data_IF_030136772168
#
_entry.id   IF_030136772168
#
_cell.length_a   1.000
_cell.length_b   1.000
_cell.length_c   1.000
_cell.angle_alpha   90.00
_cell.angle_beta   90.00
_cell.angle_gamma   90.00
#
_symmetry.space_group_name_H-M   'P 1'
#
loop_
_entity.id
_entity.type
_entity.pdbx_description
1 polymer ?
#
# COMPACT_ATOMS: atom_id res chain seq x y z
N UNK A 1 -19.83 29.56 -1.53
CA UNK A 1 -20.10 28.65 -0.77
C UNK A 1 -20.33 27.35 -1.41
N UNK A 2 -19.36 27.01 -2.98
CA UNK A 2 -18.82 25.82 -3.52
C UNK A 2 -18.09 25.31 -2.69
N UNK A 3 -16.83 25.49 -2.07
CA UNK A 3 -15.93 24.91 -1.24
C UNK A 3 -16.30 23.40 -0.22
N UNK A 4 -17.20 23.84 0.27
CA UNK A 4 -17.27 22.57 1.43
C UNK A 4 -18.04 21.55 1.13
N UNK A 5 -18.99 21.69 -0.02
CA UNK A 5 -19.12 20.39 -0.76
C UNK A 5 -18.30 19.71 -1.65
N UNK A 6 -17.27 20.28 -1.96
CA UNK A 6 -16.43 19.78 -3.37
C UNK A 6 -15.29 18.73 -1.99
N UNK A 7 -14.73 19.58 -0.92
CA UNK A 7 -13.77 19.21 0.04
C UNK A 7 -14.70 17.99 0.96
N UNK A 8 -16.15 17.45 0.93
CA UNK A 8 -16.64 16.63 1.51
C UNK A 8 -16.62 15.31 0.24
N UNK A 9 -17.04 15.82 -0.77
CA UNK A 9 -17.02 14.78 -1.75
C UNK A 9 -15.29 14.11 -2.39
N UNK A 10 -14.25 15.23 -1.78
CA UNK A 10 -12.68 14.59 -1.91
C UNK A 10 -13.08 13.67 -0.22
N UNK A 11 -13.34 13.82 0.65
CA UNK A 11 -13.46 13.19 1.60
C UNK A 11 -14.43 11.60 1.60
N UNK A 12 -15.42 11.84 1.03
CA UNK A 12 -16.29 10.66 0.35
C UNK A 12 -15.76 9.58 -0.49
N UNK A 13 -14.58 10.49 -1.56
CA UNK A 13 -13.42 9.61 -2.51
C UNK A 13 -12.06 8.92 -1.91
N UNK A 14 -11.76 9.82 -0.70
CA UNK A 14 -11.19 9.25 0.41
C UNK A 14 -11.59 7.99 1.07
N UNK A 15 -12.25 7.97 1.29
CA UNK A 15 -13.24 6.76 1.68
C UNK A 15 -13.92 5.93 0.85
N UNK A 16 -12.84 5.03 0.20
CA UNK A 16 -13.50 4.31 -0.61
C UNK A 16 -15.05 4.13 -1.75
N UNK A 17 -15.45 5.40 -1.77
CA UNK A 17 -16.58 5.83 -1.81
C UNK A 17 -16.97 6.65 -2.88
N UNK A 18 -17.30 5.73 -4.82
CA UNK A 18 -16.67 5.73 -6.33
C UNK A 18 -17.73 7.23 -6.32
N UNK A 19 -17.09 8.50 -6.02
CA UNK A 19 -18.02 9.71 -6.93
C UNK A 19 -17.43 10.42 -8.30
N UNK A 20 -18.14 9.73 -9.24
CA UNK A 20 -17.82 10.10 -10.45
C UNK A 20 -17.69 11.76 -10.51
N UNK A 21 -17.46 12.50 -11.76
CA UNK A 21 -17.83 14.06 -12.03
C UNK A 21 -19.04 13.80 -12.13
N UNK A 22 -20.22 12.96 -12.78
CA UNK A 22 -21.58 13.10 -12.88
C UNK A 22 -22.11 12.85 -11.31
N UNK A 23 -21.89 12.34 -11.07
CA UNK A 23 -22.17 12.42 -9.07
C UNK A 23 -21.86 13.58 -8.51
N UNK A 24 -20.94 13.95 -8.99
CA UNK A 24 -20.48 15.73 -8.24
C UNK A 24 -21.53 16.21 -8.63
N UNK A 25 -22.04 16.53 -9.76
CA UNK A 25 -22.58 17.27 -10.69
C UNK A 25 -24.38 17.33 -9.81
N UNK A 26 -24.83 15.88 -9.44
CA UNK A 26 -25.60 15.44 -9.16
C UNK A 26 -25.83 15.90 -7.38
N UNK A 27 -24.97 15.45 -6.55
CA UNK A 27 -25.18 16.42 -5.50
C UNK A 27 -25.11 17.60 -5.44
N UNK A 28 -24.29 18.51 -6.28
CA UNK A 28 -24.21 19.95 -6.34
C UNK A 28 -26.14 20.37 -6.72
N UNK A 29 -26.56 19.73 -7.45
CA UNK A 29 -28.33 19.76 -7.74
C UNK A 29 -28.89 19.61 -6.04
N UNK A 30 -28.87 18.21 -5.69
CA UNK A 30 -29.17 17.77 -4.91
C UNK A 30 -28.90 18.80 -3.20
N UNK A 31 -27.90 19.86 -3.34
CA UNK A 31 -27.91 20.41 -2.35
C UNK A 31 -28.59 21.94 -2.44
N UNK A 32 -28.49 22.49 -3.91
CA UNK A 32 -29.33 23.38 -4.38
C UNK A 32 -30.84 23.39 -4.34
N UNK A 33 -31.41 22.23 -3.82
CA UNK A 33 -32.46 22.19 -3.67
C UNK A 33 -33.47 21.25 -2.38
N UNK A 34 -32.02 21.03 -1.66
CA UNK A 34 -32.32 20.50 -0.16
C UNK A 34 -31.83 21.62 0.28
N UNK A 35 -30.96 22.33 0.19
CA UNK A 35 -30.69 24.00 1.44
C UNK A 35 -30.39 22.74 2.26
N UNK A 36 -29.17 23.72 3.70
CA UNK A 36 -28.63 23.47 4.70
C UNK A 36 -29.73 23.61 6.14
N UNK A 37 -30.84 24.00 5.73
CA UNK A 37 -31.62 24.12 7.23
C UNK A 37 -32.07 23.00 7.66
N UNK A 38 -32.01 22.17 7.29
CA UNK A 38 -32.18 20.60 8.25
C UNK A 38 -31.16 19.44 7.39
N UNK A 39 -30.49 19.37 8.99
CA UNK A 39 -28.91 18.68 8.81
C UNK A 39 -29.71 16.87 8.46
N UNK A 40 -30.81 16.39 8.92
CA UNK A 40 -31.05 14.84 8.72
C UNK A 40 -31.60 14.83 7.55
N UNK A 41 -32.10 15.68 7.31
CA UNK A 41 -32.72 15.99 5.72
C UNK A 41 -31.74 15.89 4.71
N UNK A 42 -30.55 16.72 5.09
CA UNK A 42 -29.25 17.23 4.20
C UNK A 42 -28.85 15.97 3.65
N UNK A 43 -28.15 15.76 5.36
CA UNK A 43 -27.43 14.08 4.93
C UNK A 43 -28.29 12.78 4.37
N UNK A 44 -29.55 12.81 4.35
CA UNK A 44 -30.24 11.45 4.11
C UNK A 44 -30.36 11.61 1.91
N UNK A 45 -30.36 12.71 1.95
CA UNK A 45 -30.08 13.39 0.33
C UNK A 45 -29.09 13.11 -0.03
N UNK A 46 -27.97 13.77 0.16
CA UNK A 46 -26.50 13.35 -0.26
C UNK A 46 -26.05 11.68 0.11
N UNK A 47 -26.63 10.85 1.16
CA UNK A 47 -26.30 9.56 0.53
C UNK A 47 -27.12 9.11 0.04
N UNK A 48 -28.47 9.28 -0.39
CA UNK A 48 -29.21 8.78 -1.70
C UNK A 48 -28.82 8.84 -2.89
N UNK A 49 -27.87 10.52 -2.96
CA UNK A 49 -27.38 10.74 -4.02
C UNK A 49 -25.77 10.10 -4.64
N UNK A 50 -24.80 9.50 -3.13
CA UNK A 50 -23.70 9.50 -3.43
C UNK A 50 -23.42 7.96 -2.91
N UNK A 51 -24.27 7.46 -2.57
CA UNK A 51 -23.86 5.94 -1.58
C UNK A 51 -24.75 4.89 -2.52
N UNK A 52 -24.80 3.76 -3.27
CA UNK A 52 -25.37 2.90 -3.49
C UNK A 52 -25.22 1.43 -3.03
N UNK A 53 -24.69 0.59 -2.04
CA UNK A 53 -24.23 -0.05 -1.50
C UNK A 53 -24.20 0.16 -0.14
N UNK A 54 -24.84 -1.18 0.91
CA UNK A 54 -24.77 -0.52 2.41
C UNK A 54 -23.80 -0.56 2.73
N UNK A 55 -22.49 -1.00 2.78
CA UNK A 55 -21.14 -0.60 3.02
C UNK A 55 -21.43 0.70 2.59
N UNK A 56 -21.02 1.65 1.38
CA UNK A 56 -20.89 2.56 1.01
C UNK A 56 -22.03 3.47 1.90
N UNK A 57 -23.18 3.23 2.16
CA UNK A 57 -24.03 3.73 3.24
C UNK A 57 -23.38 4.34 4.59
N UNK A 58 -23.21 3.21 5.08
CA UNK A 58 -22.08 2.78 6.77
C UNK A 58 -20.94 3.58 6.57
N UNK A 59 -20.16 3.77 5.57
CA UNK A 59 -18.96 4.86 5.41
C UNK A 59 -19.36 6.40 5.23
N UNK A 60 -20.61 6.38 4.14
CA UNK A 60 -21.18 7.62 4.50
C UNK A 60 -21.56 8.34 5.44
N UNK A 61 -22.18 7.98 6.14
CA UNK A 61 -22.89 8.33 7.43
C UNK A 61 -21.34 8.87 8.78
N UNK A 62 -20.42 7.95 8.80
CA UNK A 62 -19.07 8.07 9.17
C UNK A 62 -18.16 9.40 8.90
N UNK A 63 -18.41 9.25 7.77
CA UNK A 63 -17.74 10.70 7.30
C UNK A 63 -18.38 11.87 6.94
N UNK A 64 -20.06 11.87 7.05
CA UNK A 64 -20.36 13.06 6.92
C UNK A 64 -20.94 13.33 8.20
N UNK A 65 -20.61 12.57 9.33
CA UNK A 65 -21.12 12.84 10.85
C UNK A 65 -19.41 13.11 11.18
N UNK A 66 -18.20 13.27 11.05
CA UNK A 66 -17.21 13.35 11.37
C UNK A 66 -16.78 14.57 10.34
N UNK A 67 -17.18 15.43 9.44
CA UNK A 67 -16.85 16.78 8.44
C UNK A 67 -17.87 17.56 8.91
N UNK A 68 -19.42 17.39 9.38
CA UNK A 68 -20.25 18.04 9.27
C UNK A 68 -20.29 18.79 11.07
N UNK A 69 -19.50 17.81 11.67
CA UNK A 69 -19.27 18.45 13.87
C UNK A 69 -18.67 19.71 13.49
N UNK A 70 -18.01 19.78 12.64
CA UNK A 70 -17.38 21.58 12.65
C UNK A 70 -18.08 22.78 12.42
N UNK A 71 -19.60 22.34 11.84
CA UNK A 71 -20.64 23.83 11.83
C UNK A 71 -21.72 24.12 12.47
N UNK A 72 -21.62 22.77 13.84
CA UNK A 72 -22.49 23.35 14.91
C UNK A 72 -21.82 24.12 16.51
N UNK A 73 -20.36 24.56 16.28
CA UNK A 73 -19.82 25.25 17.09
C UNK A 73 -20.08 26.40 17.30
N UNK A 74 -21.08 27.22 16.51
CA UNK A 74 -21.38 28.70 16.94
C UNK A 74 -22.52 28.86 18.09
N UNK A 75 -23.13 28.07 18.50
CA UNK A 75 -24.27 28.56 20.04
C UNK A 75 -23.37 27.69 21.04
N UNK A 76 -22.89 28.57 22.15
CA UNK A 76 -23.11 28.17 23.69
C UNK A 76 -23.03 26.59 24.22
N UNK A 77 -21.44 26.51 24.12
CA UNK A 77 -21.71 25.47 25.58
C UNK A 77 -20.04 25.43 26.34
N UNK A 78 -20.57 25.54 27.90
CA UNK A 78 -19.68 25.79 28.54
C UNK A 78 -18.90 24.60 29.10
N UNK A 79 -17.66 24.10 29.30
CA UNK A 79 -17.48 23.02 30.18
C UNK A 79 -17.02 21.75 29.10
N UNK A 80 -15.59 20.89 29.89
CA UNK A 80 -15.09 21.06 31.10
C UNK A 80 -14.05 19.78 30.59
N UNK A 81 -12.53 19.85 30.93
CA UNK A 81 -11.99 18.77 30.90
C UNK A 81 -10.99 18.38 29.90
N UNK A 82 -9.99 19.19 30.15
CA UNK A 82 -8.94 18.77 29.13
C UNK A 82 -7.76 20.11 29.27
N UNK A 83 -6.32 19.77 29.76
CA UNK A 83 -4.98 20.55 29.90
C UNK A 83 -5.10 21.23 28.14
N UNK A 84 -6.15 22.58 28.55
CA UNK A 84 -5.82 23.31 27.11
C UNK A 84 -5.56 24.37 27.19
N UNK A 85 -4.18 24.94 27.04
CA UNK A 85 -3.68 26.48 26.93
C UNK A 85 -4.74 27.37 26.43
N UNK A 86 -5.14 28.30 27.66
CA UNK A 86 -6.52 29.32 27.70
C UNK A 86 -5.63 30.42 26.48
N UNK A 87 -6.59 31.02 25.88
CA UNK A 87 -6.42 32.19 25.17
C UNK A 87 -5.60 33.15 25.47
N UNK A 88 -4.83 33.73 25.34
CA UNK A 88 -4.11 34.70 26.13
C UNK A 88 -5.10 36.27 26.73
N UNK A 89 -5.15 36.29 27.92
CA UNK A 89 -6.09 37.63 28.05
C UNK A 89 -6.06 38.91 27.22
N UNK A 90 -7.14 39.58 26.51
CA UNK A 90 -7.76 40.71 25.92
C UNK A 90 -6.38 41.67 26.67
N UNK A 91 -5.74 42.78 26.47
CA UNK A 91 -5.49 43.50 27.37
C UNK A 91 -5.95 44.78 26.76
N UNK A 92 -6.63 46.43 27.49
CA UNK A 92 -6.81 47.37 27.07
C UNK A 92 -4.68 47.58 26.83
N UNK A 93 -4.85 48.33 25.70
CA UNK A 93 -3.27 49.05 25.90
C UNK A 93 -2.23 48.99 26.13
N UNK A 94 -2.24 48.55 25.02
CA UNK A 94 -0.12 48.73 25.12
C UNK A 94 0.37 49.47 24.07
N UNK A 95 -0.30 50.75 23.81
CA UNK A 95 0.30 52.17 22.86
C UNK A 95 1.79 52.33 22.66
N UNK A 96 2.76 52.04 23.97
CA UNK A 96 4.07 51.95 23.98
C UNK A 96 4.91 50.79 22.78
N UNK A 97 4.07 49.67 22.37
CA UNK A 97 4.59 49.02 21.39
C UNK A 97 4.37 48.76 20.44
N UNK A 98 2.76 49.57 19.82
CA UNK A 98 2.37 49.59 18.41
C UNK A 98 3.27 49.11 17.27
N UNK A 99 3.80 50.19 17.30
CA UNK A 99 5.08 50.82 16.17
C UNK A 99 5.96 49.17 15.77
N UNK A 100 6.58 48.57 16.89
CA UNK A 100 6.93 47.12 16.27
C UNK A 100 6.38 46.23 16.47
N UNK A 101 4.78 46.02 16.36
CA UNK A 101 3.93 45.31 16.02
C UNK A 101 3.22 45.44 14.91
N UNK A 102 3.15 46.24 14.03
CA UNK A 102 2.66 46.59 12.76
C UNK A 102 3.42 45.91 11.83
N UNK A 103 4.49 45.45 11.99
CA UNK A 103 5.48 44.89 11.07
C UNK A 103 5.45 43.24 11.39
N UNK A 104 4.48 42.27 12.52
CA UNK A 104 4.18 41.42 12.61
C UNK A 104 2.70 41.06 13.04
N UNK A 105 2.12 41.04 11.56
CA UNK A 105 0.68 41.05 11.83
C UNK A 105 0.17 39.21 12.41
N UNK A 106 0.48 38.36 13.39
CA UNK A 106 0.77 37.16 13.69
C UNK A 106 0.84 37.98 15.19
N UNK A 107 1.38 38.97 15.42
CA UNK A 107 1.42 39.08 16.85
C UNK A 107 0.50 39.77 17.60
N UNK A 108 -0.12 41.06 16.68
CA UNK A 108 -1.55 41.36 16.98
C UNK A 108 -2.49 40.59 16.67
N UNK A 109 -2.63 39.44 15.96
CA UNK A 109 -4.04 38.43 15.81
C UNK A 109 -3.78 37.69 17.29
N UNK A 110 -2.42 37.63 18.12
CA UNK A 110 -2.26 36.85 18.98
C UNK A 110 -2.76 37.90 19.97
N UNK A 111 -2.69 38.81 20.08
CA UNK A 111 -3.15 40.07 21.19
C UNK A 111 -4.28 40.18 21.33
N UNK A 112 -4.90 40.68 19.91
CA UNK A 112 -6.00 41.12 19.98
C UNK A 112 -7.12 39.64 20.70
N UNK A 113 -7.13 38.86 20.66
CA UNK A 113 -7.70 37.65 21.33
C UNK A 113 -9.04 37.55 20.77
N UNK A 114 -9.19 37.45 19.24
CA UNK A 114 -9.88 37.09 18.61
C UNK A 114 -9.70 35.79 17.90
N UNK A 115 -10.02 34.63 18.38
CA UNK A 115 -9.58 33.31 18.69
C UNK A 115 -9.88 32.90 16.96
N UNK A 116 -11.20 33.31 16.30
CA UNK A 116 -11.51 33.21 15.24
C UNK A 116 -11.17 33.74 14.12
N UNK A 117 -10.17 34.85 14.08
CA UNK A 117 -9.04 35.05 13.36
C UNK A 117 -8.43 34.77 13.56
N UNK A 118 -7.82 34.23 14.06
CA UNK A 118 -6.57 33.20 14.23
C UNK A 118 -6.65 32.18 13.45
N UNK A 119 -7.68 31.17 13.78
CA UNK A 119 -8.48 30.05 13.21
C UNK A 119 -8.63 30.45 11.83
N UNK A 120 -9.08 31.40 11.51
CA UNK A 120 -9.41 31.75 10.03
C UNK A 120 -7.97 31.40 9.00
N UNK A 121 -7.22 31.97 9.66
CA UNK A 121 -5.67 32.75 9.30
C UNK A 121 -5.05 30.96 9.44
N UNK A 122 -5.21 30.37 10.63
CA UNK A 122 -4.21 29.14 10.60
C UNK A 122 -4.91 28.24 9.07
N UNK A 123 -6.72 28.15 8.94
CA UNK A 123 -7.29 27.64 7.72
C UNK A 123 -7.04 28.05 6.72
N UNK A 124 -6.45 29.04 6.33
CA UNK A 124 -6.15 29.27 5.14
C UNK A 124 -4.86 29.14 4.55
N UNK A 125 -3.91 29.00 5.82
CA UNK A 125 -2.75 28.75 5.81
C UNK A 125 -2.46 27.06 5.00
N UNK A 126 -3.16 26.64 6.14
CA UNK A 126 -2.99 25.25 6.16
C UNK A 126 -3.49 24.79 4.29
N UNK A 127 -4.70 25.21 3.97
CA UNK A 127 -5.20 25.27 2.72
C UNK A 127 -4.22 25.57 1.41
N UNK A 128 -3.07 26.59 1.67
CA UNK A 128 -1.89 27.08 0.89
C UNK A 128 -0.67 25.77 0.75
N UNK A 129 -0.13 25.44 1.92
CA UNK A 129 0.51 25.03 2.25
C UNK A 129 -0.03 23.08 1.83
N UNK A 130 -0.98 23.13 1.80
CA UNK A 130 -1.35 21.61 1.19
C UNK A 130 -1.86 20.84 2.31
N UNK A 131 -2.25 21.06 3.47
CA UNK A 131 -2.13 20.62 4.50
C UNK A 131 -3.57 18.96 4.24
N UNK A 132 -4.39 19.64 3.49
CA UNK A 132 -5.19 18.63 2.87
C UNK A 132 -4.79 16.77 2.35
N UNK A 133 -3.71 16.85 1.81
CA UNK A 133 -2.52 16.37 1.13
C UNK A 133 -1.57 15.22 1.63
N UNK A 134 -2.14 15.61 3.56
CA UNK A 134 -1.43 14.72 4.27
C UNK A 134 -2.02 13.33 4.00
N UNK A 135 -0.48 12.72 4.02
CA UNK A 135 -0.82 10.93 3.61
C UNK A 135 0.02 10.14 4.50
N UNK A 136 0.56 10.60 5.24
CA UNK A 136 1.35 9.68 6.48
C UNK A 136 1.98 10.71 7.68
N UNK A 137 1.56 9.64 8.30
CA UNK A 137 1.96 10.24 10.10
C UNK A 137 3.13 10.56 10.08
N UNK A 138 4.18 10.91 9.52
CA UNK A 138 5.21 10.90 9.08
C UNK A 138 5.73 12.42 9.09
N UNK A 139 4.53 13.15 8.29
CA UNK A 139 4.59 14.37 7.32
C UNK A 139 3.82 15.29 8.40
N UNK A 140 2.73 15.08 9.77
CA UNK A 140 1.98 15.40 10.51
C UNK A 140 3.49 16.75 10.94
N UNK A 141 4.86 16.51 11.88
CA UNK A 141 5.80 17.43 11.57
C UNK A 141 5.90 18.77 11.01
N UNK A 142 6.25 17.95 9.73
CA UNK A 142 6.35 18.63 8.48
C UNK A 142 5.44 19.70 8.02
N UNK A 143 4.22 19.64 8.23
CA UNK A 143 3.17 20.36 7.98
C UNK A 143 2.72 21.26 9.00
N UNK A 144 2.75 20.74 9.65
CA UNK A 144 2.80 22.09 11.37
C UNK A 144 3.97 22.81 11.14
N UNK A 145 5.05 22.33 11.25
CA UNK A 145 5.85 23.67 10.78
C UNK A 145 5.72 24.37 9.76
N UNK A 146 5.59 23.98 8.71
CA UNK A 146 5.04 24.68 7.36
C UNK A 146 3.72 25.63 7.49
N UNK A 147 2.68 25.08 8.32
CA UNK A 147 1.39 26.07 8.35
C UNK A 147 2.15 26.88 9.24
N UNK A 148 2.74 26.87 10.29
CA UNK A 148 3.48 27.81 11.15
C UNK A 148 4.18 29.29 10.39
N UNK A 149 5.17 28.29 9.91
CA UNK A 149 5.99 29.24 9.23
C UNK A 149 5.57 30.07 7.98
N UNK A 150 4.27 29.78 7.18
CA UNK A 150 3.58 30.16 6.49
C UNK A 150 2.62 31.69 7.49
N UNK A 151 2.01 31.44 8.41
CA UNK A 151 1.62 32.43 9.88
C UNK A 151 2.44 33.13 9.31
N UNK A 152 3.85 33.21 9.84
CA UNK A 152 4.76 33.97 10.22
C UNK A 152 5.43 33.71 11.67
N UNK A 153 5.86 32.29 11.80
CA UNK A 153 6.05 32.36 12.85
C UNK A 153 7.68 32.92 13.14
N UNK A 154 8.39 32.81 12.08
CA UNK A 154 9.40 33.50 12.32
C UNK A 154 9.62 34.76 12.36
N UNK A 155 8.75 35.50 11.87
CA UNK A 155 9.03 37.29 12.53
C UNK A 155 8.14 37.52 14.04
N UNK A 156 7.57 36.39 14.47
CA UNK A 156 6.94 36.40 15.77
C UNK A 156 8.38 36.18 17.16
N UNK A 157 8.69 35.28 16.34
CA UNK A 157 10.34 34.54 17.05
C UNK A 157 11.15 35.42 17.35
N UNK A 158 11.21 36.46 16.33
CA UNK A 158 12.00 37.56 16.45
C UNK A 158 11.64 38.27 17.16
N UNK A 159 10.74 39.03 17.70
CA UNK A 159 9.92 39.82 17.64
C UNK A 159 10.18 39.84 19.35
N UNK A 160 9.64 38.31 19.85
CA UNK A 160 9.70 37.79 20.88
C UNK A 160 10.94 37.80 21.49
N UNK A 161 12.50 37.43 20.85
CA UNK A 161 13.94 37.71 20.89
C UNK A 161 14.06 39.08 21.33
N UNK A 162 13.42 39.64 21.07
CA UNK A 162 13.94 41.55 20.87
C UNK A 162 13.21 42.41 22.26
N UNK A 163 12.19 41.87 22.42
CA UNK A 163 11.66 42.11 23.53
C UNK A 163 11.93 41.48 24.94
N UNK A 164 12.62 40.17 24.79
CA UNK A 164 13.47 40.04 25.63
C UNK A 164 14.90 40.81 25.66
N UNK A 165 15.52 41.26 25.20
CA UNK A 165 17.00 41.83 25.32
C UNK A 165 16.59 43.23 25.50
N UNK A 166 15.41 43.72 25.28
CA UNK A 166 15.25 45.07 25.78
C UNK A 166 14.98 45.46 27.05
N UNK A 167 13.79 44.37 27.18
CA UNK A 167 14.03 44.29 29.05
C UNK A 167 14.96 43.97 30.08
N UNK A 168 16.43 43.74 29.59
CA UNK A 168 17.35 43.45 30.47
C UNK A 168 18.34 44.75 30.85
N UNK A 169 17.68 46.34 30.96
CA UNK A 169 18.51 47.46 30.81
C UNK A 169 18.12 48.82 30.92
N UNK A 170 16.65 48.81 31.70
CA UNK A 170 16.24 49.80 31.82
C UNK A 170 14.77 49.90 33.12
N UNK A 171 14.73 50.80 33.91
CA UNK A 171 13.68 50.52 34.66
C UNK A 171 11.88 50.59 34.57
N UNK A 172 12.07 50.29 33.08
CA UNK A 172 10.67 49.65 32.60
C UNK A 172 10.65 48.12 32.25
N UNK A 173 10.97 47.69 33.66
CA UNK A 173 11.74 46.61 33.32
C UNK A 173 10.13 45.22 33.81
N UNK A 174 8.50 45.80 33.67
CA UNK A 174 7.71 45.35 34.00
C UNK A 174 6.83 45.06 32.31
N UNK A 175 6.57 46.05 31.84
CA UNK A 175 6.09 46.24 30.34
C UNK A 175 6.71 45.17 29.60
N UNK A 176 8.09 45.28 28.43
CA UNK A 176 8.70 44.38 27.37
C UNK A 176 8.46 43.03 28.18
N UNK A 177 9.15 42.73 29.32
CA UNK A 177 8.86 41.49 29.55
C UNK A 177 7.70 40.99 30.01
N UNK A 178 6.59 41.38 30.22
CA UNK A 178 5.09 41.06 30.13
C UNK A 178 4.43 40.03 28.74
N UNK A 179 4.54 41.63 28.01
CA UNK A 179 4.14 41.39 26.49
C UNK A 179 5.22 40.17 25.94
N UNK A 180 5.91 40.12 26.23
CA UNK A 180 6.92 38.99 25.69
C UNK A 180 6.40 37.58 25.96
N UNK A 181 6.11 37.68 27.60
CA UNK A 181 5.13 36.57 27.92
C UNK A 181 4.13 35.87 27.50
N UNK A 182 3.31 37.05 27.01
CA UNK A 182 1.83 36.73 26.18
C UNK A 182 2.08 36.47 24.86
N UNK A 183 3.48 36.75 24.53
CA UNK A 183 3.31 36.89 23.07
C UNK A 183 3.72 34.77 22.86
N UNK A 184 4.85 34.63 24.25
CA UNK A 184 4.81 33.33 24.37
C UNK A 184 3.82 32.21 24.56
N UNK A 185 2.52 32.64 25.65
CA UNK A 185 1.72 32.13 25.70
C UNK A 185 0.83 31.64 24.50
N UNK A 186 0.74 32.92 23.53
CA UNK A 186 0.15 32.71 22.41
C UNK A 186 0.73 32.00 21.09
N UNK A 187 2.17 32.06 21.17
CA UNK A 187 2.79 31.27 20.26
C UNK A 187 2.61 29.57 20.63
N UNK A 188 2.62 29.47 22.10
CA UNK A 188 2.51 27.88 22.82
C UNK A 188 0.71 27.12 22.39
N UNK A 189 -0.09 28.09 22.71
CA UNK A 189 -1.15 28.04 22.00
C UNK A 189 -1.64 27.60 20.72
N UNK A 190 -1.07 28.32 19.36
CA UNK A 190 -1.08 28.59 18.17
C UNK A 190 -0.54 27.23 17.83
N UNK A 191 0.67 26.94 18.64
CA UNK A 191 1.43 25.66 18.25
C UNK A 191 0.73 24.52 18.59
N UNK A 192 -0.15 24.19 19.51
CA UNK A 192 -0.94 22.73 20.07
C UNK A 192 -2.00 22.90 19.01
N UNK A 193 -2.76 24.23 18.98
CA UNK A 193 -3.80 24.20 17.88
C UNK A 193 -3.64 23.89 16.60
N UNK A 194 -2.40 23.89 15.77
CA UNK A 194 -2.26 23.94 14.39
C UNK A 194 -1.68 22.11 14.79
N UNK A 195 -1.53 21.91 15.86
CA UNK A 195 -1.28 20.18 16.04
C UNK A 195 -2.43 19.68 15.92
N UNK A 196 -3.14 20.11 16.86
CA UNK A 196 -4.12 19.48 17.05
C UNK A 196 -5.24 19.32 15.51
N UNK A 197 -5.29 20.59 14.73
CA UNK A 197 -5.67 20.78 13.43
C UNK A 197 -5.00 19.76 12.69
N UNK A 198 -3.57 19.84 12.35
CA UNK A 198 -3.15 18.62 11.82
C UNK A 198 -3.55 17.31 11.60
N UNK A 199 -3.73 16.75 13.13
CA UNK A 199 -4.20 15.41 13.53
C UNK A 199 -5.55 15.25 12.89
N UNK A 200 -6.76 16.28 13.21
CA UNK A 200 -7.80 16.28 12.59
C UNK A 200 -7.80 16.58 11.17
N UNK A 201 -7.20 17.02 10.40
CA UNK A 201 -6.93 16.32 9.15
C UNK A 201 -6.18 15.44 8.74
N UNK A 202 -5.29 14.66 9.21
CA UNK A 202 -5.01 13.51 8.93
C UNK A 202 -6.02 12.53 9.34
N UNK A 203 -6.65 12.79 10.27
CA UNK A 203 -8.20 12.00 10.93
C UNK A 203 -8.85 11.42 9.79
N UNK A 204 -9.24 12.64 9.16
CA UNK A 204 -10.72 12.72 7.71
C UNK A 204 -9.99 12.63 6.71
N UNK A 205 -8.85 12.82 6.33
CA UNK A 205 -8.31 12.06 5.03
C UNK A 205 -7.52 11.10 5.15
N UNK A 206 -6.52 10.46 5.92
CA UNK A 206 -5.89 9.62 5.78
C UNK A 206 -6.45 8.37 6.61
N UNK A 207 -7.34 8.52 7.55
CA UNK A 207 -7.99 7.27 7.90
C UNK A 207 -8.61 6.37 6.78
N UNK A 208 -9.12 6.70 6.06
CA UNK A 208 -10.03 6.77 4.27
C UNK A 208 -8.59 6.09 3.29
N UNK A 209 -7.95 6.67 3.67
CA UNK A 209 -6.85 6.58 2.73
C UNK A 209 -5.81 5.47 3.30
N UNK A 210 -5.93 4.93 4.95
CA UNK A 210 -4.93 4.74 5.26
C UNK A 210 -4.14 3.17 4.89
N UNK A 211 -5.77 2.62 4.82
CA UNK A 211 -5.57 1.35 4.35
C UNK A 211 -4.55 1.03 2.47
N UNK A 212 -5.29 1.62 1.74
CA UNK A 212 -4.64 1.65 0.22
C UNK A 212 -3.27 2.13 0.31
N UNK A 213 -3.23 3.29 1.38
CA UNK A 213 -1.55 3.82 1.35
C UNK A 213 -0.65 3.38 1.99
N UNK A 214 -1.32 1.83 2.68
CA UNK A 214 -0.12 1.49 3.36
C UNK A 214 0.05 -0.14 2.64
N UNK A 215 -1.19 -0.67 2.14
CA UNK A 215 -1.25 -1.52 1.21
C UNK A 215 -0.03 -0.75 -0.08
N UNK A 216 -0.25 -0.02 -0.63
CA UNK A 216 0.72 0.10 -1.43
C UNK A 216 2.11 0.53 -0.82
N UNK A 217 2.47 0.89 0.09
CA UNK A 217 3.47 1.48 1.00
C UNK A 217 4.20 -0.38 0.56
N UNK A 218 3.35 -0.98 1.54
CA UNK A 218 3.90 -2.12 1.92
C UNK A 218 4.07 -3.13 0.52
N UNK A 219 3.35 -2.84 -0.46
CA UNK A 219 3.84 -3.26 -1.63
C UNK A 219 5.04 -2.91 -2.14
N UNK A 220 5.66 -1.34 -2.24
CA UNK A 220 7.43 -0.95 -2.27
C UNK A 220 8.24 -1.37 -1.46
N UNK A 221 7.70 -1.95 -0.22
CA UNK A 221 8.36 -2.11 0.58
C UNK A 221 9.32 -3.04 0.76
N UNK A 222 10.52 -3.02 0.30
CA UNK A 222 11.52 -4.54 0.63
C UNK A 222 11.29 -5.41 1.41
N UNK A 223 11.45 -6.74 0.86
CA UNK A 223 10.87 -7.69 1.67
C UNK A 223 11.55 -8.10 2.65
N UNK A 224 12.89 -7.33 2.79
CA UNK A 224 14.11 -7.68 3.90
C UNK A 224 13.59 -6.53 5.02
N UNK A 225 12.89 -5.69 5.16
CA UNK A 225 12.53 -4.78 6.34
C UNK A 225 10.86 -4.93 6.80
N UNK A 226 10.10 -6.02 6.41
CA UNK A 226 9.08 -6.42 6.90
C UNK A 226 8.80 -6.76 8.41
N UNK A 227 8.15 -5.87 9.07
CA UNK A 227 7.96 -6.39 10.73
C UNK A 227 6.75 -7.25 10.51
N UNK A 228 6.55 -8.38 11.94
CA UNK A 228 5.92 -9.17 12.26
C UNK A 228 4.17 -8.67 11.94
N UNK A 229 3.98 -7.46 11.89
CA UNK A 229 2.96 -6.86 12.13
C UNK A 229 2.23 -6.69 11.01
N UNK A 230 3.48 -6.60 9.70
CA UNK A 230 2.81 -6.18 8.66
C UNK A 230 2.30 -7.81 7.57
N UNK A 231 2.79 -8.96 8.17
CA UNK A 231 2.39 -10.00 7.73
C UNK A 231 1.16 -10.65 7.30
N UNK A 232 0.03 -10.54 7.94
CA UNK A 232 -1.14 -10.66 7.81
C UNK A 232 -1.61 -10.05 6.72
N UNK A 233 -1.71 -8.60 6.68
CA UNK A 233 -1.69 -7.66 5.82
C UNK A 233 -1.23 -8.41 4.24
N UNK A 234 -0.13 -8.28 4.65
CA UNK A 234 0.87 -8.91 2.93
C UNK A 234 0.42 -10.19 2.47
N UNK A 235 0.06 -11.18 3.34
CA UNK A 235 -0.51 -12.57 3.48
C UNK A 235 -1.66 -12.07 2.21
N UNK A 236 -2.71 -11.42 2.85
CA UNK A 236 -3.86 -11.11 1.94
C UNK A 236 -3.90 -10.52 0.61
N UNK A 237 -2.86 -9.53 0.53
CA UNK A 237 -1.89 -9.20 -0.86
C UNK A 237 -2.29 -10.27 -1.85
N UNK A 238 -0.39 -10.86 -0.94
CA UNK A 238 -0.20 -11.81 -2.25
C UNK A 238 -1.47 -12.91 -2.39
N UNK A 239 -1.90 -13.43 -2.00
CA UNK A 239 -3.15 -14.37 -1.28
C UNK A 239 -4.21 -13.83 -2.82
N UNK A 240 -4.54 -12.45 -2.71
CA UNK A 240 -5.47 -12.00 -3.56
C UNK A 240 -4.36 -12.24 -5.34
N UNK A 241 -3.40 -11.89 -5.34
CA UNK A 241 -2.25 -11.96 -6.63
C UNK A 241 -2.52 -13.13 -7.13
N UNK A 242 -2.09 -14.78 -6.21
CA UNK A 242 -2.05 -15.87 -6.08
C UNK A 242 -3.30 -16.39 -6.65
N UNK A 243 -4.70 -15.77 -6.58
CA UNK A 243 -6.04 -16.39 -6.70
C UNK A 243 -6.42 -15.79 -8.39
N UNK A 244 -5.54 -14.13 -7.93
CA UNK A 244 -5.59 -13.82 -10.28
C UNK A 244 -4.72 -15.04 -11.18
N UNK A 245 -3.56 -15.08 -10.36
CA UNK A 245 -3.38 -15.99 -10.98
C UNK A 245 -3.35 -17.68 -11.47
N UNK A 246 -4.03 -17.92 -9.96
CA UNK A 246 -4.48 -19.42 -10.23
C UNK A 246 -5.97 -19.58 -11.24
N UNK A 247 -6.63 -18.31 -11.58
CA UNK A 247 -8.09 -17.94 -11.57
C UNK A 247 -7.62 -18.24 -13.48
N UNK A 248 -6.45 -17.55 -13.83
CA UNK A 248 -6.23 -18.17 -15.13
C UNK A 248 -5.61 -19.13 -15.18
N UNK A 249 -4.93 -19.84 -15.08
CA UNK A 249 -4.22 -20.82 -14.80
C UNK A 249 -5.31 -22.27 -15.07
N UNK A 250 -6.27 -21.85 -14.39
CA UNK A 250 -7.65 -23.26 -14.31
C UNK A 250 -8.28 -22.96 -15.57
N UNK A 251 -7.97 -21.88 -16.47
CA UNK A 251 -8.97 -22.15 -17.91
C UNK A 251 -8.09 -23.35 -18.78
N UNK A 252 -9.05 -24.09 -18.68
CA UNK A 252 -8.57 -25.53 -19.87
C UNK A 252 -9.46 -25.16 -21.03
N UNK A 253 -7.69 -24.94 -21.55
CA UNK A 253 -7.97 -24.42 -23.13
C UNK A 253 -7.93 -25.31 -24.15
N UNK A 254 -8.76 -25.44 -25.33
CA UNK A 254 -9.07 -26.90 -26.35
C UNK A 254 -8.11 -25.97 -27.48
N UNK A 255 -7.32 -26.56 -27.91
CA UNK A 255 -6.64 -26.11 -29.26
C UNK A 255 -7.04 -26.63 -30.24
N UNK A 256 -7.83 -25.95 -31.09
CA UNK A 256 -8.09 -26.17 -32.20
C UNK A 256 -6.89 -26.60 -33.27
N UNK A 257 -6.54 -27.79 -33.67
CA UNK A 257 -5.35 -28.42 -34.81
C UNK A 257 -6.43 -27.87 -36.20
N UNK A 258 -5.98 -26.18 -36.56
CA UNK A 258 -6.26 -26.39 -38.19
C UNK A 258 -5.73 -27.15 -38.71
N UNK A 259 -6.59 -27.27 -39.83
CA UNK A 259 -6.32 -28.32 -40.97
C UNK A 259 -6.21 -29.31 -40.49
N UNK A 260 -6.69 -30.33 -39.35
CA UNK A 260 -7.15 -31.83 -38.98
C UNK A 260 -8.78 -31.29 -38.59
N UNK A 261 -9.37 -32.20 -39.56
CA UNK A 261 -11.04 -32.25 -39.75
C UNK A 261 -11.55 -33.22 -38.61
N UNK A 262 -12.24 -33.25 -37.43
CA UNK A 262 -13.19 -34.03 -36.88
C UNK A 262 -13.85 -34.50 -37.81
N UNK A 263 -13.50 -35.67 -38.29
CA UNK A 263 -14.75 -36.43 -39.38
C UNK A 263 -15.91 -36.86 -39.12
N UNK A 264 -15.78 -37.44 -37.70
CA UNK A 264 -16.69 -38.21 -37.18
C UNK A 264 -17.72 -36.84 -36.55
N UNK A 265 -17.09 -36.21 -35.56
CA UNK A 265 -18.43 -35.16 -34.93
C UNK A 265 -18.69 -34.17 -36.18
N UNK A 266 -18.01 -33.90 -37.47
CA UNK A 266 -18.37 -33.12 -38.77
C UNK A 266 -19.68 -33.77 -39.58
N UNK A 267 -19.52 -34.90 -39.81
CA UNK A 267 -20.28 -35.71 -40.73
C UNK A 267 -21.69 -36.24 -39.38
N UNK A 268 -21.82 -36.17 -38.29
CA UNK A 268 -22.64 -36.45 -37.08
C UNK A 268 -23.31 -34.75 -37.20
N UNK A 269 -22.67 -33.72 -37.33
CA UNK A 269 -23.39 -32.62 -36.90
C UNK A 269 -24.13 -32.53 -38.23
N UNK A 270 -23.57 -33.03 -39.58
CA UNK A 270 -24.38 -32.64 -40.87
C UNK A 270 -24.97 -33.55 -41.28
N UNK A 271 -25.12 -34.43 -40.52
CA UNK A 271 -26.24 -35.83 -40.77
C UNK A 271 -27.37 -35.33 -41.07
N UNK A 272 -28.41 -34.40 -40.57
CA UNK A 272 -29.59 -33.93 -41.21
C UNK A 272 -29.47 -33.22 -42.18
N UNK A 273 -28.73 -32.19 -42.75
CA UNK A 273 -27.99 -31.97 -44.46
C UNK A 273 -27.54 -32.49 -45.55
N UNK A 274 -27.93 -34.15 -45.17
CA UNK A 274 -27.94 -35.13 -45.91
C UNK A 274 -25.94 -35.23 -45.98
N UNK A 275 -25.63 -35.21 -45.32
CA UNK A 275 -23.99 -35.48 -44.78
C UNK A 275 -23.07 -34.25 -45.59
N UNK A 276 -23.62 -33.03 -46.29
CA UNK A 276 -22.97 -32.36 -47.12
C UNK A 276 -22.54 -31.31 -45.58
N UNK A 277 -20.95 -31.33 -45.56
CA UNK A 277 -20.43 -30.61 -44.46
C UNK A 277 -19.97 -28.98 -44.42
N UNK A 278 -21.83 -28.56 -43.88
CA UNK A 278 -22.14 -26.82 -44.05
C UNK A 278 -20.97 -26.20 -42.56
N UNK A 279 -21.05 -26.89 -41.37
CA UNK A 279 -20.36 -26.64 -40.08
C UNK A 279 -19.38 -27.75 -40.18
N UNK A 280 -18.51 -27.37 -40.42
CA UNK A 280 -16.94 -27.70 -40.22
C UNK A 280 -16.32 -27.97 -38.90
N UNK A 281 -15.87 -28.92 -38.34
CA UNK A 281 -15.46 -29.04 -36.52
C UNK A 281 -13.79 -29.24 -36.48
N UNK A 282 -13.16 -29.08 -35.84
CA UNK A 282 -11.45 -29.12 -36.30
C UNK A 282 -11.41 -29.77 -34.95
N UNK A 283 -10.24 -30.73 -35.02
CA UNK A 283 -9.92 -31.96 -34.22
C UNK A 283 -9.63 -31.59 -33.10
N UNK A 284 -9.60 -31.18 -31.77
CA UNK A 284 -9.25 -30.37 -30.59
C UNK A 284 -8.53 -31.03 -29.97
N UNK A 285 -7.62 -30.56 -29.48
CA UNK A 285 -6.60 -31.31 -27.88
C UNK A 285 -7.43 -30.46 -26.71
N UNK A 286 -7.51 -31.37 -26.07
CA UNK A 286 -7.55 -31.15 -24.22
C UNK A 286 -5.84 -30.62 -24.13
N UNK A 287 -5.65 -29.41 -23.56
CA UNK A 287 -4.51 -28.88 -23.01
C UNK A 287 -4.66 -29.15 -21.14
N UNK A 288 -4.00 -30.18 -20.70
CA UNK A 288 -3.74 -30.38 -19.71
C UNK A 288 -3.75 -29.23 -18.45
N UNK A 289 -3.89 -29.08 -17.52
CA UNK A 289 -3.69 -28.37 -16.13
C UNK A 289 -2.42 -28.42 -16.01
N UNK A 290 -2.05 -26.95 -15.85
CA UNK A 290 -0.21 -26.92 -16.01
C UNK A 290 0.12 -27.19 -14.60
N UNK A 291 1.22 -28.07 -14.43
CA UNK A 291 1.68 -28.48 -12.83
C UNK A 291 2.97 -27.09 -12.55
N UNK A 292 3.10 -26.92 -11.31
CA UNK A 292 3.44 -25.54 -10.80
C UNK A 292 4.85 -26.52 -9.99
N UNK A 293 5.88 -26.39 -9.92
CA UNK A 293 6.32 -26.91 -9.06
C UNK A 293 7.94 -25.40 -8.66
N UNK A 294 7.27 -25.29 -6.94
CA UNK A 294 8.20 -24.33 -6.84
C UNK A 294 9.16 -24.21 -5.74
N UNK A 295 10.72 -24.09 -5.72
CA UNK A 295 12.04 -24.34 -4.93
C UNK A 295 12.42 -23.40 -4.83
N UNK A 296 11.95 -23.23 -3.11
CA UNK A 296 12.43 -21.63 -2.58
C UNK A 296 13.66 -21.90 -1.45
N UNK A 297 14.70 -21.22 -1.66
CA UNK A 297 15.88 -20.90 -0.71
C UNK A 297 15.14 -20.31 0.27
N UNK A 298 15.68 -20.67 1.46
CA UNK A 298 15.56 -20.19 3.10
C UNK A 298 17.29 -20.49 4.17
N UNK A 299 17.93 -20.47 3.14
CA UNK A 299 19.36 -20.40 3.78
C UNK A 299 20.11 -18.80 4.29
N UNK A 300 21.31 -18.79 4.79
CA UNK A 300 21.79 -17.82 5.27
C UNK A 300 21.82 -16.48 4.76
N UNK A 301 21.66 -16.67 2.66
CA UNK A 301 22.15 -15.49 2.17
C UNK A 301 20.63 -14.84 2.41
N UNK A 302 19.85 -15.51 1.88
CA UNK A 302 18.33 -15.15 2.03
C UNK A 302 17.78 -14.64 3.37
N UNK A 303 18.13 -14.79 4.33
CA UNK A 303 17.78 -14.61 5.73
C UNK A 303 16.54 -13.39 5.16
N UNK A 304 17.14 -12.21 5.38
CA UNK A 304 16.21 -11.11 5.16
C UNK A 304 14.95 -11.36 4.41
N UNK A 305 14.72 -12.22 3.39
CA UNK A 305 13.98 -12.53 2.54
C UNK A 305 13.02 -13.57 2.39
N UNK A 306 13.89 -14.72 3.12
CA UNK A 306 13.46 -15.90 3.52
C UNK A 306 11.96 -16.24 3.68
N UNK A 307 11.57 -15.56 4.99
CA UNK A 307 10.22 -15.38 5.57
C UNK A 307 9.34 -15.03 4.58
N UNK A 308 9.43 -14.07 3.78
CA UNK A 308 8.34 -13.60 2.72
C UNK A 308 8.16 -14.78 1.29
N UNK A 309 9.77 -15.32 1.04
CA UNK A 309 9.93 -16.30 -0.08
C UNK A 309 8.98 -17.33 0.50
N UNK A 310 8.63 -17.28 1.65
CA UNK A 310 7.91 -18.73 1.92
C UNK A 310 6.61 -18.22 2.05
N UNK A 311 6.02 -17.32 2.60
CA UNK A 311 5.36 -16.45 2.61
C UNK A 311 3.80 -16.70 1.42
N UNK A 312 5.15 -15.99 0.42
CA UNK A 312 4.49 -16.33 -1.19
C UNK A 312 4.13 -17.61 -1.67
N UNK A 313 5.80 -18.48 -1.12
CA UNK A 313 5.13 -19.79 -1.41
C UNK A 313 3.67 -20.56 -0.66
N UNK A 314 3.40 -20.20 0.62
CA UNK A 314 2.26 -20.82 1.08
C UNK A 314 0.97 -19.94 0.89
N UNK A 315 1.21 -18.79 0.04
CA UNK A 315 0.39 -18.22 -0.54
C UNK A 315 -0.25 -18.73 -1.93
N UNK A 316 0.62 -19.50 -2.63
CA UNK A 316 0.71 -19.65 -4.16
C UNK A 316 -0.01 -21.69 -3.45
N UNK A 317 0.60 -22.09 -2.66
CA UNK A 317 0.14 -23.32 -2.24
C UNK A 317 -1.76 -23.68 -2.26
N UNK A 318 -2.23 -22.37 -1.33
CA UNK A 318 -3.08 -22.55 -0.86
C UNK A 318 -4.56 -22.04 -2.42
N UNK A 319 -3.92 -21.66 -2.89
CA UNK A 319 -4.61 -21.28 -4.19
C UNK A 319 -4.69 -22.22 -5.77
N UNK A 320 -3.73 -22.78 -5.69
CA UNK A 320 -3.01 -23.81 -7.05
C UNK A 320 -3.09 -25.48 -6.72
N UNK A 321 -3.92 -25.83 -7.01
CA UNK A 321 -4.35 -26.84 -6.84
C UNK A 321 -2.94 -28.20 -6.95
N UNK A 322 -2.60 -27.72 -8.18
CA UNK A 322 -1.10 -28.97 -8.36
C UNK A 322 0.17 -28.19 -8.44
N UNK A 323 0.48 -27.82 -7.44
CA UNK A 323 1.78 -26.91 -6.85
C UNK A 323 2.12 -28.32 -5.72
N UNK A 324 3.58 -28.45 -6.29
CA UNK A 324 4.87 -29.04 -5.18
C UNK A 324 5.35 -27.77 -4.94
N UNK A 325 5.79 -27.90 -3.49
CA UNK A 325 6.46 -27.06 -3.10
C UNK A 325 7.96 -27.79 -1.81
N UNK A 326 8.71 -27.31 -2.60
CA UNK A 326 10.22 -27.48 -2.22
C UNK A 326 10.94 -26.32 -1.61
N UNK A 327 11.15 -26.34 -0.16
CA UNK A 327 12.42 -25.54 0.69
C UNK A 327 13.79 -26.28 0.41
N UNK A 328 15.10 -25.39 0.56
CA UNK A 328 16.15 -25.96 0.56
C UNK A 328 17.12 -24.53 1.29
N UNK A 329 18.40 -25.43 2.21
CA UNK A 329 19.25 -24.84 2.72
C UNK A 329 20.74 -24.96 1.83
N UNK A 330 21.35 -26.51 2.93
CA UNK A 330 22.12 -27.34 2.79
C UNK A 330 21.26 -28.77 2.45
N UNK A 331 20.00 -28.91 2.19
CA UNK A 331 19.40 -29.86 1.44
C UNK A 331 18.22 -29.30 1.08
N UNK A 332 17.39 -30.03 -0.15
CA UNK A 332 16.26 -29.68 -0.46
C UNK A 332 15.27 -30.99 0.37
N UNK A 333 13.94 -30.08 0.88
CA UNK A 333 13.20 -30.91 1.35
C UNK A 333 11.82 -30.93 0.70
N UNK A 334 10.74 -31.71 0.58
CA UNK A 334 9.18 -31.30 0.52
C UNK A 334 8.54 -30.67 1.47
N UNK A 335 8.01 -29.75 1.11
CA UNK A 335 6.90 -29.04 2.27
C UNK A 335 5.71 -28.59 2.30
N UNK A 336 5.43 -29.41 1.10
CA UNK A 336 3.90 -29.52 1.21
C UNK A 336 3.08 -29.40 1.55
N UNK A 337 3.31 -30.96 2.71
CA UNK A 337 2.82 -31.39 4.25
C UNK A 337 2.55 -30.27 5.36
N UNK A 338 3.82 -29.58 5.28
CA UNK A 338 3.74 -28.80 6.34
C UNK A 338 2.93 -27.50 5.88
N UNK A 339 2.63 -27.05 4.61
CA UNK A 339 2.24 -25.79 4.41
C UNK A 339 0.56 -26.26 4.47
N UNK A 340 0.20 -27.39 4.39
CA UNK A 340 -1.02 -28.19 4.25
C UNK A 340 -1.67 -28.38 5.96
N UNK A 341 -0.69 -28.63 6.56
CA UNK A 341 -1.39 -28.92 7.86
C UNK A 341 -1.48 -28.10 9.06
N UNK A 342 -0.64 -26.59 8.33
CA UNK A 342 -0.08 -25.30 9.29
C UNK A 342 -0.70 -24.40 8.84
N UNK A 343 -0.99 -23.20 9.96
CA UNK A 343 -1.62 -21.88 9.46
C UNK A 343 -0.27 -20.95 8.83
N UNK A 344 -0.55 -19.94 8.11
CA UNK A 344 1.14 -19.22 8.03
C UNK A 344 1.87 -18.90 8.93
N UNK A 345 1.32 -18.51 10.09
CA UNK A 345 2.26 -18.36 11.37
C UNK A 345 2.90 -19.77 12.29
N UNK A 346 2.48 -20.86 12.01
CA UNK A 346 3.28 -22.03 12.28
C UNK A 346 3.93 -22.52 11.36
N UNK A 347 3.49 -23.00 9.94
CA UNK A 347 3.99 -23.30 8.96
C UNK A 347 5.24 -22.66 8.71
N UNK A 348 5.49 -21.28 8.26
CA UNK A 348 7.05 -20.54 7.95
C UNK A 348 7.94 -20.91 9.32
N UNK A 349 7.07 -20.41 10.47
CA UNK A 349 8.73 -21.31 11.73
C UNK A 349 9.13 -22.53 11.59
N UNK A 350 7.89 -23.58 11.44
CA UNK A 350 8.26 -24.97 11.43
C UNK A 350 9.30 -25.15 10.59
N UNK A 351 9.01 -24.49 8.65
CA UNK A 351 10.13 -24.92 7.39
C UNK A 351 11.47 -24.41 7.99
N UNK A 352 11.29 -23.16 8.49
CA UNK A 352 12.72 -22.27 9.44
C UNK A 352 13.33 -22.74 10.05
N UNK A 353 12.74 -23.74 11.22
CA UNK A 353 13.63 -24.23 12.19
C UNK A 353 14.37 -25.88 11.60
N UNK A 354 13.56 -26.45 10.52
CA UNK A 354 13.72 -27.53 9.76
C UNK A 354 15.29 -27.55 9.24
N UNK A 355 14.85 -26.88 8.69
CA UNK A 355 16.14 -26.27 7.53
C UNK A 355 16.82 -24.78 7.36
N UNK A 356 16.30 -23.97 7.90
CA UNK A 356 16.46 -22.25 7.89
C UNK A 356 17.92 -22.07 8.42
N UNK A 357 18.46 -20.92 7.66
CA UNK A 357 19.73 -20.44 8.18
C UNK A 357 21.01 -20.93 8.00
N UNK A 358 20.84 -22.06 7.08
CA UNK A 358 22.30 -23.42 7.16
C UNK A 358 22.93 -22.87 6.07
N UNK A 359 23.89 -22.92 5.40
CA UNK A 359 24.79 -23.32 4.71
C UNK A 359 24.47 -22.96 3.53
N UNK A 360 24.43 -22.21 2.22
CA UNK A 360 23.30 -22.49 0.85
C UNK A 360 24.68 -23.12 0.01
N UNK A 361 23.76 -24.06 -0.64
CA UNK A 361 24.29 -25.15 -1.27
C UNK A 361 23.03 -25.22 -2.44
N UNK A 362 22.76 -24.69 -3.17
CA UNK A 362 22.17 -25.18 -4.91
C UNK A 362 22.77 -25.98 -5.67
N UNK A 363 23.70 -26.51 -5.70
CA UNK A 363 24.57 -28.19 -6.37
C UNK A 363 23.88 -29.12 -5.52
N UNK A 364 23.89 -29.35 -3.82
CA UNK A 364 23.55 -30.50 -3.53
C UNK A 364 22.05 -30.26 -3.66
N UNK A 365 21.19 -29.19 -3.27
CA UNK A 365 19.66 -29.16 -3.93
C UNK A 365 19.03 -29.37 -5.20
N UNK A 366 20.02 -29.11 -5.97
CA UNK A 366 19.28 -29.91 -7.23
C UNK A 366 19.90 -31.21 -7.04
N UNK A 367 21.05 -31.92 -6.65
CA UNK A 367 21.15 -33.86 -6.72
C UNK A 367 19.92 -34.00 -5.81
N UNK A 368 19.45 -33.30 -4.73
CA UNK A 368 18.39 -33.89 -4.15
C UNK A 368 16.93 -34.26 -4.89
N UNK A 369 17.03 -32.65 -5.09
CA UNK A 369 16.11 -32.54 -6.56
C UNK A 369 15.65 -33.43 -7.55
N UNK A 370 17.28 -33.87 -8.53
CA UNK A 370 17.23 -34.67 -9.36
C UNK A 370 17.10 -36.41 -8.83
N UNK A 371 17.32 -36.97 -7.81
CA UNK A 371 17.36 -37.90 -6.91
C UNK A 371 15.94 -38.49 -6.72
N UNK A 372 15.13 -37.25 -6.19
CA UNK A 372 13.65 -37.61 -5.53
C UNK A 372 12.17 -37.57 -6.87
N UNK A 373 12.56 -36.30 -7.24
CA UNK A 373 11.72 -35.78 -8.20
C UNK A 373 11.38 -35.41 -9.54
N UNK A 374 12.80 -35.46 -10.13
CA UNK A 374 12.93 -35.10 -11.73
C UNK A 374 12.20 -35.91 -12.45
N UNK A 375 11.70 -37.03 -12.16
CA UNK A 375 10.48 -37.71 -13.19
C UNK A 375 9.42 -37.36 -12.81
N UNK A 376 8.64 -36.61 -12.20
CA UNK A 376 7.62 -35.70 -12.26
C UNK A 376 7.86 -34.59 -13.12
N UNK A 377 8.76 -34.49 -13.80
CA UNK A 377 9.33 -33.15 -14.57
C UNK A 377 8.61 -33.59 -15.96
N UNK A 378 7.05 -32.42 -16.39
CA UNK A 378 6.72 -32.95 -18.04
C UNK A 378 6.84 -31.51 -18.76
N UNK A 379 6.50 -31.66 -19.91
CA UNK A 379 5.91 -30.17 -20.44
C UNK A 379 4.80 -29.06 -20.31
N UNK A 380 4.36 -29.91 -19.54
CA UNK A 380 3.42 -29.19 -18.80
C UNK A 380 4.08 -28.80 -17.54
N UNK A 381 4.74 -28.81 -16.97
CA UNK A 381 5.50 -28.21 -15.75
C UNK A 381 6.36 -27.29 -15.86
N UNK A 382 5.65 -26.02 -15.33
CA UNK A 382 6.29 -24.78 -14.70
C UNK A 382 7.16 -24.53 -13.57
N UNK A 383 8.35 -24.44 -13.62
CA UNK A 383 9.19 -24.38 -12.59
C UNK A 383 9.21 -23.02 -11.72
N UNK A 384 9.03 -22.58 -11.38
CA UNK A 384 9.39 -21.77 -9.78
C UNK A 384 10.94 -21.58 -9.31
N UNK A 385 11.93 -21.07 -9.51
CA UNK A 385 12.97 -20.79 -8.23
C UNK A 385 13.20 -19.79 -7.42
N UNK A 386 12.54 -19.58 -6.50
CA UNK A 386 13.06 -18.45 -5.19
C UNK A 386 14.21 -18.49 -4.70
N UNK A 387 15.08 -17.55 -5.37
CA UNK A 387 16.39 -17.41 -4.43
C UNK A 387 17.87 -16.73 -4.48
N UNK A 388 18.76 -16.29 -4.01
CA UNK A 388 19.65 -15.43 -4.56
C UNK A 388 21.10 -16.21 -5.36
N UNK A 389 20.69 -17.26 -5.69
CA UNK A 389 21.85 -18.03 -6.72
C UNK A 389 23.21 -18.29 -5.73
N UNK A 390 23.33 -17.58 -4.90
CA UNK A 390 24.44 -17.90 -3.86
C UNK A 390 25.13 -19.26 -3.60
N UNK A 391 26.28 -19.90 -4.50
CA UNK A 391 26.22 -21.33 -4.28
C UNK A 391 27.55 -21.29 -2.73
N UNK A 392 28.07 -20.39 -2.62
CA UNK A 392 29.27 -20.90 -1.36
C UNK A 392 30.56 -21.39 -2.24
N UNK A 393 30.54 -20.93 -3.20
CA UNK A 393 31.47 -21.57 -4.16
C UNK A 393 31.30 -23.67 -4.50
N UNK A 394 30.37 -23.86 -4.06
CA UNK A 394 29.83 -25.03 -4.70
C UNK A 394 29.88 -25.55 -5.74
N UNK A 395 30.07 -26.62 -6.36
CA UNK A 395 29.53 -26.73 -7.76
C UNK A 395 27.94 -26.41 -7.75
N UNK A 396 27.78 -25.68 -8.87
CA UNK A 396 26.32 -24.73 -9.26
C UNK A 396 25.40 -26.13 -9.96
N UNK A 397 26.10 -27.15 -10.31
CA UNK A 397 25.10 -28.44 -11.01
C UNK A 397 24.58 -28.01 -11.86
N UNK A 398 24.93 -27.07 -12.90
CA UNK A 398 24.63 -26.41 -14.09
C UNK A 398 24.08 -27.48 -15.42
N UNK A 399 24.41 -29.07 -15.02
CA UNK A 399 24.12 -30.30 -15.92
C UNK A 399 22.83 -30.36 -15.44
N UNK A 400 22.04 -30.27 -14.09
CA UNK A 400 20.67 -30.39 -13.57
C UNK A 400 19.68 -29.63 -13.88
N UNK A 401 20.69 -28.55 -13.57
CA UNK A 401 19.43 -26.82 -14.09
C UNK A 401 19.04 -27.41 -15.94
N UNK A 402 20.20 -27.51 -16.63
CA UNK A 402 19.80 -28.09 -18.28
C UNK A 402 19.30 -29.13 -18.27
N UNK A 403 18.80 -30.36 -17.42
CA UNK A 403 17.83 -31.23 -17.75
C UNK A 403 16.72 -31.00 -17.00
N UNK A 404 16.47 -30.09 -16.14
CA UNK A 404 14.98 -29.36 -15.60
C UNK A 404 14.41 -28.43 -16.79
N UNK A 405 15.46 -27.64 -17.07
CA UNK A 405 15.03 -26.71 -18.69
C UNK A 405 14.29 -27.64 -19.83
N UNK A 406 15.07 -28.58 -20.11
CA UNK A 406 14.93 -29.36 -21.56
C UNK A 406 13.64 -30.01 -20.66
N UNK A 407 13.17 -30.33 -19.41
CA UNK A 407 12.19 -31.47 -19.90
C UNK A 407 10.92 -30.56 -19.22
N UNK A 408 10.67 -29.18 -18.33
CA UNK A 408 10.12 -28.52 -18.36
C UNK A 408 9.20 -27.65 -19.30
N UNK A 409 7.88 -27.22 -19.07
CA UNK A 409 7.60 -25.68 -19.80
C UNK A 409 8.21 -24.52 -20.54
N UNK A 410 8.59 -24.62 -18.79
CA UNK A 410 8.95 -22.81 -18.82
C UNK A 410 10.02 -23.00 -16.97
N UNK A 411 11.23 -22.31 -16.74
CA UNK A 411 12.01 -22.24 -16.02
C UNK A 411 12.04 -21.11 -15.58
N UNK A 412 11.40 -20.34 -14.29
CA UNK A 412 11.01 -19.28 -13.87
C UNK A 412 11.57 -18.81 -12.84
N UNK A 413 12.89 -17.77 -12.41
CA UNK A 413 14.05 -17.39 -11.45
C UNK A 413 13.72 -16.03 -11.43
N UNK A 414 12.98 -15.86 -9.46
CA UNK A 414 12.69 -15.09 -8.66
C UNK A 414 13.80 -14.63 -8.14
N UNK A 415 14.57 -13.72 -7.71
CA UNK A 415 16.18 -13.53 -7.33
C UNK A 415 15.79 -12.39 -6.40
N UNK A 416 16.24 -12.50 -5.04
CA UNK A 416 15.99 -11.31 -4.28
C UNK A 416 16.87 -9.91 -4.47
N UNK A 417 17.81 -10.52 -4.72
CA UNK A 417 19.12 -9.32 -5.33
C UNK A 417 18.76 -8.78 -6.50
N UNK A 418 19.10 -7.68 -6.37
CA UNK A 418 19.34 -6.65 -8.13
C UNK A 418 20.07 -7.40 -9.05
N UNK A 419 19.99 -7.09 -10.03
CA UNK A 419 20.38 -7.90 -10.96
C UNK A 419 22.13 -7.33 -11.12
N UNK A 420 22.26 -5.72 -10.60
CA UNK A 420 24.24 -5.18 -10.52
C UNK A 420 24.59 -6.37 -9.64
N UNK A 421 24.15 -7.24 -8.50
CA UNK A 421 24.74 -8.21 -7.78
C UNK A 421 24.78 -9.38 -8.55
N UNK A 422 24.30 -9.80 -9.61
CA UNK A 422 24.60 -11.13 -10.02
C UNK A 422 25.66 -11.29 -11.03
N UNK A 423 26.69 -12.25 -10.35
CA UNK A 423 27.75 -12.77 -10.75
C UNK A 423 28.79 -11.99 -9.81
N UNK A 424 28.46 -11.07 -9.08
CA UNK A 424 29.76 -10.71 -7.80
C UNK A 424 29.51 -12.10 -6.95
N UNK A 425 30.93 -12.06 -6.28
CA UNK A 425 31.21 -12.95 -4.89
C UNK A 425 30.63 -14.59 -5.78
N UNK A 426 29.90 -15.22 -5.36
CA UNK A 426 29.58 -16.82 -5.70
C UNK A 426 28.33 -16.56 -5.53
N UNK A 427 28.05 -15.65 -6.18
CA UNK A 427 26.46 -15.54 -7.16
C UNK A 427 26.76 -16.40 -8.55
N UNK A 428 26.39 -17.54 -8.74
CA UNK A 428 26.27 -18.00 -9.79
C UNK A 428 25.25 -18.02 -11.16
N UNK A 429 24.21 -17.13 -10.77
CA UNK A 429 23.38 -16.33 -11.29
C UNK A 429 23.67 -16.32 -13.03
N UNK A 430 24.90 -15.67 -13.23
CA UNK A 430 25.06 -16.01 -14.87
C UNK A 430 24.78 -17.30 -15.60
N UNK A 431 25.45 -18.02 -14.96
CA UNK A 431 25.59 -19.48 -15.19
C UNK A 431 24.10 -20.12 -15.27
N UNK A 432 23.36 -20.01 -14.25
CA UNK A 432 21.86 -20.67 -14.04
C UNK A 432 21.14 -19.91 -15.08
N UNK A 433 21.23 -18.47 -15.80
CA UNK A 433 20.39 -17.63 -16.13
C UNK A 433 19.95 -18.47 -17.94
N UNK A 434 21.17 -18.77 -18.38
CA UNK A 434 20.84 -19.10 -19.64
C UNK A 434 19.59 -20.14 -20.01
N UNK A 435 19.33 -21.41 -18.69
CA UNK A 435 18.50 -22.28 -18.20
C UNK A 435 16.73 -21.55 -17.99
N UNK A 436 16.73 -20.28 -17.89
CA UNK A 436 15.46 -19.68 -17.24
C UNK A 436 15.32 -19.14 -18.37
N UNK A 437 13.71 -19.45 -18.97
CA UNK A 437 13.41 -18.65 -19.52
C UNK A 437 12.67 -17.14 -19.23
N UNK A 438 12.40 -16.97 -17.81
CA UNK A 438 12.41 -15.73 -17.18
C UNK A 438 13.30 -15.75 -16.08
N UNK A 439 14.05 -14.91 -15.86
CA UNK A 439 15.28 -14.64 -14.71
C UNK A 439 15.28 -13.16 -13.99
N UNK A 440 14.48 -12.67 -13.20
CA UNK A 440 14.08 -11.73 -12.75
C UNK A 440 14.46 -11.21 -11.43
N UNK A 441 15.02 -9.56 -11.05
CA UNK A 441 14.50 -9.63 -9.35
C UNK A 441 13.45 -9.31 -8.60
N UNK A 442 13.43 -10.05 -7.68
CA UNK A 442 11.98 -10.23 -7.39
C UNK A 442 12.40 -9.46 -5.30
N UNK A 443 12.43 -8.46 -5.21
CA UNK A 443 12.74 -8.05 -3.92
C UNK A 443 11.16 -7.20 -3.17
N UNK A 444 10.18 -7.05 -3.65
CA UNK A 444 9.02 -6.54 -3.38
C UNK A 444 7.65 -7.30 -4.05
N UNK A 445 6.58 -6.66 -3.57
CA UNK A 445 5.31 -7.25 -3.58
C UNK A 445 5.19 -7.10 -5.45
N UNK A 446 5.36 -5.87 -5.79
CA UNK A 446 4.86 -5.10 -7.00
C UNK A 446 5.92 -5.74 -7.91
N UNK A 447 7.70 -6.26 -7.76
CA UNK A 447 8.15 -6.73 -8.66
C UNK A 447 7.30 -8.38 -8.91
N UNK A 448 7.06 -9.06 -8.21
CA UNK A 448 6.14 -10.49 -7.91
C UNK A 448 4.48 -10.22 -8.26
N UNK A 449 4.18 -9.35 -8.82
CA UNK A 449 3.02 -9.00 -9.41
C UNK A 449 3.49 -8.51 -11.08
N UNK A 450 4.50 -7.74 -11.05
CA UNK A 450 4.45 -7.34 -12.54
C UNK A 450 4.94 -8.65 -13.15
N UNK A 451 5.74 -9.49 -12.37
CA UNK A 451 6.46 -11.00 -12.77
C UNK A 451 5.53 -12.02 -13.23
N UNK A 452 4.30 -12.37 -12.25
CA UNK A 452 3.33 -12.92 -12.55
C UNK A 452 2.41 -12.49 -13.82
N UNK A 453 2.00 -10.81 -13.86
CA UNK A 453 1.70 -10.48 -15.39
C UNK A 453 2.15 -10.98 -16.70
N UNK A 454 3.76 -10.77 -16.31
CA UNK A 454 4.65 -11.57 -17.22
C UNK A 454 4.67 -12.39 -18.08
N UNK A 455 4.79 -13.69 -16.88
CA UNK A 455 4.43 -14.81 -17.02
C UNK A 455 2.91 -15.49 -17.80
N UNK A 456 1.80 -14.50 -16.94
CA UNK A 456 0.72 -14.67 -17.82
C UNK A 456 0.62 -14.25 -19.32
N UNK A 457 0.92 -12.99 -19.38
CA UNK A 457 1.03 -12.93 -20.70
C UNK A 457 1.99 -13.35 -21.91
N UNK A 458 3.27 -14.28 -21.88
CA UNK A 458 4.11 -15.40 -22.05
C UNK A 458 2.95 -16.77 -22.78
N UNK A 459 2.14 -17.03 -21.15
CA UNK A 459 1.22 -17.98 -21.33
C UNK A 459 0.31 -18.08 -22.51
N UNK A 460 -0.31 -16.37 -22.79
CA UNK A 460 -1.49 -16.06 -23.43
C UNK A 460 -1.05 -16.17 -25.07
N UNK A 461 -0.07 -15.60 -25.41
CA UNK A 461 0.78 -15.81 -26.76
C UNK A 461 1.15 -17.27 -27.31
N UNK A 462 1.52 -18.00 -26.66
CA UNK A 462 1.86 -19.56 -27.33
C UNK A 462 0.95 -20.74 -26.67
#
# INVERSE_FOLDING_TARGET
MQRPLENFLRALRAADIRVSPAESIDAHQTVELVGYSDRQFFKDALCVALAKTPEEVASFDDVFEMFFQRDEFDTNDEGEDGESSQPPESAEGDEAFAEQMENVPLAEMILDADGNELSAAMEQSANRVGATEIRFFTQRGYFTRRILDDMGLRDLERLIAQLRRSGEGDDDETGASDLANRLEQGRRYLLDETRAYVERQYELYARANGENLREEFLMETKMSNLEHRDFDRMHKIVRRMAKKLATRYARQRRHTKRGQLDIRRTMRHNMPHDGIPFHVFWKQTKIERPKIVVICDVSKSVAAAARFLLLFLYSLHEVIAQLEAFAFSDRLISVGDILNNNDVEQAIPEIMNAIGFRSTDYGQALDDYEEGFMDDLDRNTTIIILGDGRSNFTDPRIDIMRRMHDRSRSVIWLNPEPETFWGTGDSEMPRYRPFCHVAKTCSTVMHLERVIDDILKSYARS
#
